data_IF_331581033676
#
_entry.id   IF_331581033676
#
_cell.length_a   1.000
_cell.length_b   1.000
_cell.length_c   1.000
_cell.angle_alpha   90.00
_cell.angle_beta   90.00
_cell.angle_gamma   90.00
#
_symmetry.space_group_name_H-M   'P 1'
#
loop_
_entity.id
_entity.type
_entity.pdbx_description
1 polymer ?
#
# COMPACT_ATOMS: atom_id res chain seq x y z
N UNK A 1 0.97 17.94 -3.58
CA UNK A 1 1.97 18.41 -4.07
C UNK A 1 2.05 19.82 -4.35
N UNK A 2 0.60 20.22 -5.56
CA UNK A 2 0.95 21.31 -6.21
C UNK A 2 1.34 22.88 -5.16
N UNK A 3 0.23 22.84 -4.09
CA UNK A 3 0.04 23.42 -3.06
C UNK A 3 1.64 24.13 -1.80
N UNK A 4 2.40 22.94 -2.27
CA UNK A 4 3.81 22.67 -1.06
C UNK A 4 4.32 23.69 -2.32
N UNK A 5 4.63 22.79 -3.65
CA UNK A 5 5.24 23.27 -4.56
C UNK A 5 5.31 25.08 -4.47
N UNK A 6 4.31 25.60 -5.18
CA UNK A 6 3.67 27.11 -4.86
C UNK A 6 4.49 27.50 -3.34
N UNK A 7 4.18 27.22 -2.38
CA UNK A 7 4.42 27.84 -1.00
C UNK A 7 6.20 27.86 -1.22
N UNK A 8 6.83 27.02 -1.61
CA UNK A 8 8.38 27.04 -1.39
C UNK A 8 8.85 27.49 -2.48
N UNK A 9 7.91 27.72 -3.90
CA UNK A 9 8.43 28.90 -4.97
C UNK A 9 8.68 30.31 -4.14
N UNK A 10 7.35 30.50 -3.89
CA UNK A 10 7.16 31.73 -2.67
C UNK A 10 8.16 32.08 -1.83
N UNK A 11 9.01 31.22 -1.33
CA UNK A 11 10.05 31.79 -0.01
C UNK A 11 8.90 31.47 1.11
N UNK A 12 7.88 30.81 0.98
CA UNK A 12 6.72 31.13 2.46
C UNK A 12 7.33 29.74 3.24
N UNK A 13 7.94 28.68 2.65
CA UNK A 13 8.64 27.59 3.45
C UNK A 13 9.87 27.19 2.57
N UNK A 14 10.69 26.37 3.87
CA UNK A 14 11.78 26.18 3.67
C UNK A 14 11.85 24.62 2.36
N UNK A 15 13.26 24.22 1.66
CA UNK A 15 13.42 23.31 1.15
C UNK A 15 12.87 21.96 2.19
N UNK A 16 13.42 22.12 3.18
CA UNK A 16 13.25 21.13 4.44
C UNK A 16 12.37 20.52 4.82
N UNK A 17 11.10 21.36 4.83
CA UNK A 17 9.71 22.23 5.41
C UNK A 17 8.95 21.23 4.17
N UNK A 18 9.51 21.66 2.74
CA UNK A 18 8.55 20.90 1.55
C UNK A 18 9.00 19.83 1.66
N UNK A 19 10.17 19.45 1.70
CA UNK A 19 10.46 17.82 1.70
C UNK A 19 9.77 17.39 2.63
N UNK A 20 9.21 17.45 4.34
CA UNK A 20 8.95 16.68 5.63
C UNK A 20 7.45 16.56 5.09
N UNK A 21 7.04 17.99 4.39
CA UNK A 21 5.81 18.09 3.49
C UNK A 21 5.05 16.90 3.18
N UNK A 22 6.09 16.87 1.91
CA UNK A 22 5.81 15.77 0.87
C UNK A 22 6.06 14.42 1.34
N UNK A 23 6.85 14.54 2.65
CA UNK A 23 6.94 12.83 3.14
C UNK A 23 5.87 12.31 3.60
N UNK A 24 5.34 13.00 4.08
CA UNK A 24 3.75 12.98 5.05
C UNK A 24 2.65 12.62 4.18
N UNK A 25 2.67 13.33 2.77
CA UNK A 25 1.40 12.70 1.85
C UNK A 25 1.53 11.65 1.31
N UNK A 26 2.80 11.02 1.82
CA UNK A 26 2.75 9.08 1.07
C UNK A 26 2.33 8.46 1.90
N UNK A 27 1.02 8.87 2.10
CA UNK A 27 0.01 7.98 3.16
C UNK A 27 -1.30 8.05 1.55
N UNK A 28 -1.49 7.01 1.14
CA UNK A 28 -2.19 6.21 -0.28
C UNK A 28 -3.60 6.41 0.70
N UNK A 29 -5.10 6.56 0.61
CA UNK A 29 -5.87 6.57 0.89
C UNK A 29 -6.94 5.00 0.09
N UNK A 30 -6.92 3.93 0.59
CA UNK A 30 -7.15 3.58 -0.03
C UNK A 30 -9.00 2.62 0.19
N UNK A 31 -9.96 3.55 -0.64
CA UNK A 31 -11.09 3.49 0.25
C UNK A 31 -11.65 4.55 1.19
N UNK A 32 -12.37 4.35 2.01
CA UNK A 32 -12.78 4.82 3.41
C UNK A 32 -11.96 5.06 4.73
N UNK A 33 -11.38 3.14 4.04
CA UNK A 33 -11.43 3.07 5.41
C UNK A 33 -9.90 2.41 6.24
N UNK A 34 -8.77 2.64 4.80
CA UNK A 34 -7.75 2.31 4.99
C UNK A 34 -6.67 3.16 4.32
N UNK A 35 -5.59 3.68 5.25
CA UNK A 35 -4.55 4.61 5.20
C UNK A 35 -3.30 3.63 4.93
N UNK A 36 -2.63 4.05 3.84
CA UNK A 36 -1.43 3.13 3.66
C UNK A 36 -0.04 3.44 3.36
N UNK A 37 0.42 3.85 4.15
CA UNK A 37 1.96 3.91 3.82
C UNK A 37 3.03 3.32 2.78
N UNK A 38 2.44 3.82 1.53
CA UNK A 38 3.31 3.32 0.88
C UNK A 38 5.07 3.49 0.61
N UNK A 39 5.45 4.62 1.49
CA UNK A 39 6.83 4.45 1.77
C UNK A 39 7.78 4.15 3.06
N UNK A 40 6.65 2.62 4.06
CA UNK A 40 7.34 2.46 5.04
C UNK A 40 8.17 1.58 4.56
N UNK A 41 8.73 0.64 3.68
CA UNK A 41 9.44 0.25 2.57
C UNK A 41 11.01 0.69 2.73
N UNK A 42 10.84 2.87 1.90
CA UNK A 42 12.01 3.10 1.98
C UNK A 42 12.56 3.96 3.21
N UNK A 43 11.26 3.57 4.82
CA UNK A 43 12.55 4.14 5.90
C UNK A 43 12.74 2.77 6.54
N UNK A 44 12.16 1.85 6.29
CA UNK A 44 12.56 0.90 7.75
C UNK A 44 12.69 -0.41 7.12
N UNK A 45 12.37 -0.69 5.67
CA UNK A 45 13.16 -2.00 4.83
C UNK A 45 11.98 -2.76 4.36
N UNK A 46 10.85 -2.84 5.08
CA UNK A 46 9.68 -4.02 4.50
C UNK A 46 8.31 -2.96 4.34
N UNK A 47 7.84 -3.42 4.04
CA UNK A 47 6.29 -3.00 3.09
C UNK A 47 5.39 -3.05 4.38
N UNK A 48 4.26 -2.26 4.00
CA UNK A 48 3.16 -2.52 5.13
C UNK A 48 2.58 -3.46 5.23
N UNK A 49 2.05 -3.82 6.53
CA UNK A 49 1.23 -5.34 6.87
C UNK A 49 -0.21 -5.46 7.09
N UNK A 50 -0.91 -6.15 5.92
CA UNK A 50 -2.09 -5.75 5.79
C UNK A 50 -2.89 -7.22 6.60
N UNK A 51 -3.68 -7.27 7.71
CA UNK A 51 -4.06 -8.19 8.32
C UNK A 51 -5.24 -8.66 7.98
N UNK A 52 -5.23 -9.35 7.35
CA UNK A 52 -6.48 -10.15 6.40
C UNK A 52 -7.83 -10.61 7.12
N UNK A 53 -7.34 -11.40 8.13
CA UNK A 53 -8.47 -11.79 8.82
C UNK A 53 -9.64 -10.70 9.40
N UNK A 54 -10.35 -11.00 9.19
CA UNK A 54 -11.57 -9.63 9.69
C UNK A 54 -11.79 -8.87 9.15
N UNK A 55 -11.24 -8.80 7.30
CA UNK A 55 -11.33 -8.30 6.14
C UNK A 55 -12.44 -8.84 5.54
N UNK A 56 -13.58 -8.53 4.97
CA UNK A 56 -14.44 -9.00 3.50
C UNK A 56 -13.17 -9.05 2.24
N UNK A 57 -13.97 -9.92 1.69
CA UNK A 57 -13.32 -10.41 0.35
C UNK A 57 -13.14 -8.71 -0.72
N UNK A 58 -14.06 -8.34 -0.32
CA UNK A 58 -14.22 -6.93 -1.24
C UNK A 58 -13.51 -5.77 -0.93
N UNK A 59 -13.45 -5.99 0.75
CA UNK A 59 -12.28 -5.18 1.50
C UNK A 59 -10.75 -5.47 0.57
N UNK A 60 -10.60 -6.83 0.83
CA UNK A 60 -8.89 -7.37 0.62
C UNK A 60 -8.87 -7.14 -0.94
N UNK A 61 -9.73 -7.54 -1.79
CA UNK A 61 -9.81 -6.90 -3.10
C UNK A 61 -9.32 -5.78 -3.56
N UNK A 62 -10.05 -4.60 -2.93
CA UNK A 62 -9.93 -3.35 -3.05
C UNK A 62 -8.42 -2.93 -2.71
N UNK A 63 -8.05 -3.76 -1.52
CA UNK A 63 -6.64 -3.17 -0.78
C UNK A 63 -5.57 -3.76 -2.04
N UNK A 64 -5.71 -4.86 -2.16
CA UNK A 64 -4.45 -5.24 -2.94
C UNK A 64 -4.78 -4.39 -4.89
N UNK A 65 -5.83 -4.29 -5.05
CA UNK A 65 -5.86 -3.99 -6.87
C UNK A 65 -5.60 -2.55 -7.10
N UNK A 66 -5.47 -1.47 -5.62
CA UNK A 66 -5.41 0.12 -5.51
C UNK A 66 -3.99 0.13 -5.15
N UNK A 67 -3.13 -0.78 -5.26
CA UNK A 67 -1.32 -0.17 -4.13
C UNK A 67 -1.17 0.04 -5.43
N UNK A 68 0.17 1.05 -5.22
CA UNK A 68 0.68 1.91 -6.09
C UNK A 68 1.89 0.84 -6.65
N UNK A 69 2.48 -0.19 -5.94
CA UNK A 69 2.94 -1.22 -6.26
C UNK A 69 3.24 -2.49 -5.12
N UNK A 70 3.36 -3.53 -5.76
CA UNK A 70 3.41 -4.73 -5.04
C UNK A 70 4.17 -4.95 -4.06
N UNK A 71 5.26 -4.35 -4.17
CA UNK A 71 6.57 -3.92 -3.09
C UNK A 71 6.41 -3.45 -2.04
N UNK A 72 5.37 -2.29 -1.83
CA UNK A 72 5.05 -2.15 -0.83
C UNK A 72 3.97 -2.87 0.46
N UNK A 73 3.57 -4.06 -0.18
CA UNK A 73 2.36 -4.32 0.24
C UNK A 73 2.57 -6.31 0.98
N UNK A 74 2.28 -6.22 1.50
CA UNK A 74 2.34 -7.65 2.56
C UNK A 74 1.25 -8.20 3.29
N UNK A 75 0.92 -9.02 2.73
CA UNK A 75 -1.10 -9.40 3.23
C UNK A 75 -0.38 -10.94 3.96
N UNK A 76 -1.09 -10.43 5.12
CA UNK A 76 -0.43 -11.53 6.52
C UNK A 76 -1.86 -12.34 6.73
N UNK A 77 -1.65 -13.52 7.20
CA UNK A 77 -3.00 -14.63 7.71
C UNK A 77 -4.09 -14.20 6.51
N UNK A 78 -3.57 -14.99 5.33
CA UNK A 78 -4.53 -15.36 3.98
C UNK A 78 -4.30 -16.74 3.80
N UNK A 79 -5.66 -17.34 4.12
CA UNK A 79 -5.20 -18.49 4.28
C UNK A 79 -5.38 -19.14 2.80
N UNK A 80 -4.84 -20.29 1.87
CA UNK A 80 -4.64 -20.82 0.91
C UNK A 80 -6.01 -20.67 -0.22
N UNK A 81 -7.48 -21.15 0.47
CA UNK A 81 -8.12 -21.14 0.20
C UNK A 81 -8.84 -20.11 -0.47
N UNK A 82 -8.45 -19.10 0.75
CA UNK A 82 -9.13 -17.83 0.80
C UNK A 82 -8.17 -16.84 -0.25
N UNK A 83 -6.86 -17.18 -0.71
CA UNK A 83 -6.04 -16.73 -1.36
C UNK A 83 -6.89 -17.28 -2.80
N UNK A 84 -7.20 -18.30 -2.90
CA UNK A 84 -7.62 -18.71 -4.45
C UNK A 84 -8.73 -18.25 -4.70
N UNK A 85 -9.65 -17.91 -3.86
CA UNK A 85 -11.19 -17.13 -3.82
C UNK A 85 -10.87 -15.77 -4.78
N UNK A 86 -9.97 -14.90 -4.27
CA UNK A 86 -9.88 -13.44 -4.00
C UNK A 86 -9.15 -13.42 -5.31
N UNK A 87 -8.01 -14.50 -5.73
CA UNK A 87 -6.86 -14.07 -7.01
C UNK A 87 -7.63 -14.24 -8.17
N UNK A 88 -8.83 -14.51 -8.59
CA UNK A 88 -9.23 -14.42 -9.94
C UNK A 88 -10.08 -13.32 -10.16
N UNK A 89 -10.24 -12.45 -8.90
CA UNK A 89 -10.75 -10.50 -8.76
C UNK A 89 -9.63 -9.72 -8.87
N UNK A 90 -8.08 -10.13 -9.00
CA UNK A 90 -6.83 -9.60 -8.82
C UNK A 90 -6.53 -9.36 -9.95
N UNK A 91 -5.83 -8.02 -10.16
CA UNK A 91 -5.40 -7.36 -11.65
C UNK A 91 -4.17 -8.19 -12.00
N UNK A 92 -3.98 -8.76 -13.31
CA UNK A 92 -3.28 -8.89 -13.84
C UNK A 92 -1.53 -8.59 -13.68
N UNK A 93 -1.28 -7.75 -13.58
CA UNK A 93 -0.08 -7.19 -12.91
C UNK A 93 0.15 -7.07 -11.55
N UNK A 94 -0.93 -7.07 -10.49
CA UNK A 94 -0.87 -7.68 -9.19
C UNK A 94 0.09 -9.12 -9.31
N UNK A 95 -1.04 -9.79 -9.83
CA UNK A 95 -0.61 -10.84 -9.84
C UNK A 95 0.87 -12.11 -10.78
N UNK A 96 1.42 -10.81 -11.77
CA UNK A 96 2.54 -10.85 -12.04
C UNK A 96 3.70 -10.67 -10.87
N UNK A 97 3.56 -9.85 -10.42
CA UNK A 97 4.51 -9.41 -9.58
C UNK A 97 4.46 -9.50 -7.84
N UNK A 98 3.17 -10.18 -7.46
CA UNK A 98 3.12 -11.04 -6.17
C UNK A 98 3.75 -11.94 -5.97
N UNK A 99 3.66 -13.05 -4.75
CA UNK A 99 4.42 -14.32 -4.47
C UNK A 99 3.52 -14.64 -3.44
N UNK A 100 2.61 -15.56 -3.67
CA UNK A 100 2.17 -16.46 -2.34
C UNK A 100 3.06 -17.31 -1.63
N UNK A 101 2.94 -17.31 -0.96
CA UNK A 101 3.83 -18.31 0.03
C UNK A 101 2.96 -19.21 1.13
N UNK A 102 2.57 -20.64 1.03
CA UNK A 102 1.57 -21.29 1.45
C UNK A 102 2.17 -21.26 2.74
N UNK A 103 3.34 -21.51 3.38
CA UNK A 103 2.97 -22.46 4.61
C UNK A 103 3.17 -21.11 5.60
N UNK A 104 3.62 -20.05 4.99
CA UNK A 104 3.40 -18.78 5.77
C UNK A 104 1.92 -18.20 5.91
N UNK A 105 1.21 -18.66 5.06
CA UNK A 105 -0.19 -17.68 4.58
C UNK A 105 -0.20 -16.03 4.18
N UNK A 106 0.93 -16.01 3.42
CA UNK A 106 1.14 -14.31 3.18
C UNK A 106 1.28 -14.18 1.80
N UNK A 107 1.01 -13.05 1.30
CA UNK A 107 1.33 -12.87 -0.05
C UNK A 107 1.71 -11.08 0.06
N UNK A 108 3.37 -11.51 -0.74
CA UNK A 108 3.89 -10.32 -0.73
C UNK A 108 4.10 -10.03 -2.21
#
# INVERSE_FOLDING_TARGET
MRDILKKLIAGEISIDDAEDRLRINQVQAIGDNVKFDVSREKRVGVPEAVYAQGKTDEDLINIINNIDSVDNLMITRLPEERFNKVKNYLNDDVLKNSKYFKEASILT
#
